data_IF_230316129783
#
_entry.id   IF_230316129783
#
_cell.length_a   1.000
_cell.length_b   1.000
_cell.length_c   1.000
_cell.angle_alpha   90.00
_cell.angle_beta   90.00
_cell.angle_gamma   90.00
#
_symmetry.space_group_name_H-M   'P 1'
#
loop_
_entity.id
_entity.type
_entity.pdbx_description
1 polymer ?
#
# COMPACT_ATOMS: atom_id res chain seq x y z
N UNK A 1 28.79 42.83 24.72
CA UNK A 1 29.64 41.40 23.99
C UNK A 1 27.80 40.82 24.00
N UNK A 2 27.30 40.26 22.49
CA UNK A 2 25.82 39.47 22.65
C UNK A 2 26.65 38.22 22.50
N UNK A 3 26.27 37.37 23.35
CA UNK A 3 26.05 36.07 23.13
C UNK A 3 25.55 35.14 22.74
N UNK A 4 24.04 35.75 22.79
CA UNK A 4 22.65 35.65 22.81
C UNK A 4 21.70 34.47 21.12
N UNK A 5 22.78 35.04 20.08
CA UNK A 5 22.38 34.81 18.82
C UNK A 5 22.45 33.75 18.03
N UNK A 6 23.37 33.17 18.41
CA UNK A 6 23.94 31.65 18.15
C UNK A 6 23.06 30.69 17.96
N UNK A 7 22.62 30.46 19.71
CA UNK A 7 22.02 29.54 19.82
C UNK A 7 20.21 29.20 19.40
N UNK A 8 19.65 30.74 18.90
CA UNK A 8 18.53 30.87 18.39
C UNK A 8 18.37 30.20 16.85
N UNK A 9 20.00 30.76 15.89
CA UNK A 9 19.38 30.70 14.45
C UNK A 9 19.45 28.87 14.24
N UNK A 10 20.72 28.43 15.33
CA UNK A 10 20.51 27.10 15.03
C UNK A 10 19.21 26.13 15.47
N UNK A 11 18.63 26.91 16.64
CA UNK A 11 17.02 25.83 16.39
C UNK A 11 16.05 26.51 15.29
N UNK A 12 16.37 27.28 14.73
CA UNK A 12 15.43 27.82 14.20
C UNK A 12 15.62 27.02 12.55
N UNK A 13 16.73 26.79 11.95
CA UNK A 13 17.37 25.80 10.88
C UNK A 13 17.23 24.37 11.06
N UNK A 14 17.25 23.67 12.68
CA UNK A 14 17.19 22.58 13.16
C UNK A 14 15.47 22.08 13.02
N UNK A 15 14.56 23.16 12.80
CA UNK A 15 13.14 23.15 12.76
C UNK A 15 12.82 22.99 11.42
N UNK A 16 13.54 23.65 10.51
CA UNK A 16 13.29 23.69 8.97
C UNK A 16 13.60 22.41 8.77
N UNK A 17 15.02 22.42 8.76
CA UNK A 17 15.60 21.27 8.05
C UNK A 17 14.57 19.77 8.69
N UNK A 18 13.52 19.65 9.89
CA UNK A 18 12.58 18.54 10.37
C UNK A 18 11.32 18.64 9.64
N UNK A 19 10.69 19.95 9.14
CA UNK A 19 9.84 19.93 8.42
C UNK A 19 10.45 19.96 6.98
N UNK A 20 11.07 20.32 6.37
CA UNK A 20 11.85 20.07 4.89
C UNK A 20 11.49 18.53 4.76
N UNK A 21 12.41 17.75 5.56
CA UNK A 21 12.14 16.15 5.76
C UNK A 21 11.00 15.50 6.04
N UNK A 22 10.19 16.01 6.66
CA UNK A 22 8.48 15.63 6.27
C UNK A 22 7.90 16.04 5.20
N UNK A 23 8.29 16.96 4.48
CA UNK A 23 7.88 17.71 3.06
C UNK A 23 8.10 17.05 2.00
N UNK A 24 9.85 16.48 2.03
CA UNK A 24 10.59 15.24 1.06
C UNK A 24 9.53 14.14 0.93
N UNK A 25 8.61 13.97 -0.44
CA UNK A 25 8.33 12.64 -0.85
C UNK A 25 9.18 11.78 -0.65
N UNK A 26 8.75 10.53 0.24
CA UNK A 26 9.98 9.51 0.54
C UNK A 26 9.61 8.85 -1.13
N UNK A 27 10.55 8.79 -1.30
CA UNK A 27 11.16 8.12 -2.93
C UNK A 27 10.11 6.49 -3.09
N UNK A 28 9.56 7.20 -4.02
CA UNK A 28 8.67 5.53 -4.32
C UNK A 28 9.21 4.51 -4.68
N UNK A 29 9.07 3.70 -3.67
CA UNK A 29 9.85 2.17 -4.03
C UNK A 29 10.07 2.11 -5.80
N UNK A 30 11.33 1.67 -6.45
CA UNK A 30 11.82 1.98 -7.66
C UNK A 30 11.16 0.58 -7.97
N UNK A 31 10.55 1.02 -8.79
CA UNK A 31 9.43 -0.30 -9.99
C UNK A 31 10.56 -1.67 -9.99
N UNK A 32 11.29 -1.56 -10.05
CA UNK A 32 12.92 -2.27 -10.59
C UNK A 32 13.09 -2.91 -9.25
N UNK A 33 12.55 -2.80 -7.90
CA UNK A 33 13.08 -3.26 -6.45
C UNK A 33 11.79 -4.30 -6.15
N UNK A 34 10.84 -4.02 -6.89
CA UNK A 34 9.75 -4.98 -6.60
C UNK A 34 9.98 -6.83 -6.88
N UNK A 35 9.93 -7.55 -5.88
CA UNK A 35 9.92 -8.77 -6.28
C UNK A 35 8.95 -9.36 -7.56
N UNK A 36 9.29 -10.25 -8.42
CA UNK A 36 8.64 -10.20 -9.70
C UNK A 36 7.32 -10.89 -9.25
N UNK A 37 6.64 -11.96 -8.12
CA UNK A 37 5.21 -12.02 -8.35
C UNK A 37 4.55 -10.86 -7.48
N UNK A 38 4.98 -9.90 -6.68
CA UNK A 38 4.40 -8.80 -6.36
C UNK A 38 3.68 -8.29 -7.47
N UNK A 39 4.78 -8.10 -8.55
CA UNK A 39 4.40 -7.18 -9.91
C UNK A 39 3.34 -7.99 -10.79
N UNK A 40 3.28 -9.38 -10.53
CA UNK A 40 2.22 -10.44 -11.98
C UNK A 40 1.15 -10.19 -10.77
N UNK A 41 1.30 -10.30 -9.50
CA UNK A 41 -0.46 -10.11 -8.75
C UNK A 41 -0.96 -8.76 -9.11
N UNK A 42 -0.21 -7.69 -9.27
CA UNK A 42 -0.67 -6.39 -9.35
C UNK A 42 -1.20 -6.38 -10.89
N UNK A 43 -0.34 -6.67 -11.96
CA UNK A 43 -0.98 -6.62 -13.56
C UNK A 43 -2.19 -8.05 -13.51
N UNK A 44 -2.39 -8.58 -12.63
CA UNK A 44 -3.84 -9.63 -12.31
C UNK A 44 -4.66 -8.89 -11.71
N UNK A 45 -4.46 -8.49 -10.55
CA UNK A 45 -5.21 -7.37 -10.06
C UNK A 45 -6.13 -6.10 -11.20
N UNK A 46 -5.13 -5.70 -12.23
CA UNK A 46 -5.11 -4.58 -12.77
C UNK A 46 -6.09 -5.12 -14.14
N UNK A 47 -6.10 -6.25 -14.68
CA UNK A 47 -6.61 -7.05 -15.38
C UNK A 47 -8.15 -7.38 -15.12
N UNK A 48 -8.11 -7.76 -14.14
CA UNK A 48 -9.64 -7.79 -12.93
C UNK A 48 -10.23 -6.61 -12.92
N UNK A 49 -10.09 -5.80 -12.62
CA UNK A 49 -10.56 -4.36 -12.85
C UNK A 49 -10.89 -3.76 -13.80
N UNK A 50 -9.95 -4.09 -14.56
CA UNK A 50 -10.62 -3.87 -15.94
C UNK A 50 -11.57 -4.32 -16.68
N UNK A 51 -11.48 -6.01 -16.54
CA UNK A 51 -12.42 -6.92 -16.86
C UNK A 51 -13.75 -6.54 -16.02
N UNK A 52 -13.92 -5.97 -14.99
CA UNK A 52 -14.97 -5.77 -14.16
C UNK A 52 -15.66 -4.06 -14.35
N UNK A 53 -15.13 -3.35 -15.06
CA UNK A 53 -15.71 -2.12 -15.66
C UNK A 53 -15.98 -2.43 -16.96
N UNK A 54 -15.13 -3.32 -17.43
CA UNK A 54 -16.02 -3.81 -19.04
C UNK A 54 -17.26 -4.18 -18.93
N UNK A 55 -17.27 -5.67 -18.06
CA UNK A 55 -18.80 -6.06 -17.60
C UNK A 55 -20.12 -4.95 -17.61
N UNK A 56 -19.53 -3.76 -16.65
CA UNK A 56 -20.89 -3.11 -16.85
C UNK A 56 -21.01 -1.65 -17.78
N UNK A 57 -20.33 -2.36 -18.98
CA UNK A 57 -20.12 -1.30 -20.10
C UNK A 57 -19.51 0.19 -19.77
N UNK A 58 -18.83 0.66 -18.81
CA UNK A 58 -18.68 1.91 -18.34
C UNK A 58 -17.02 2.06 -19.58
N UNK A 59 -17.01 3.33 -19.79
CA UNK A 59 -16.10 4.11 -20.69
C UNK A 59 -14.92 4.01 -19.02
N UNK A 60 -13.60 3.94 -19.98
CA UNK A 60 -12.58 4.35 -19.00
C UNK A 60 -12.59 5.75 -18.39
N UNK A 61 -12.72 6.92 -19.38
CA UNK A 61 -13.24 7.74 -18.78
C UNK A 61 -14.42 8.17 -17.61
N UNK A 62 -15.66 7.64 -18.12
CA UNK A 62 -16.94 7.76 -16.78
C UNK A 62 -16.28 6.96 -15.72
N UNK A 63 -15.70 6.20 -15.93
CA UNK A 63 -14.85 5.09 -14.52
C UNK A 63 -13.87 6.39 -13.68
N UNK A 64 -12.98 6.94 -14.44
CA UNK A 64 -11.86 7.59 -13.90
C UNK A 64 -12.60 8.75 -13.19
N UNK A 65 -14.01 9.43 -13.68
CA UNK A 65 -14.54 10.54 -13.43
C UNK A 65 -15.15 10.12 -11.65
N UNK A 66 -16.01 9.01 -12.05
CA UNK A 66 -16.61 8.36 -10.81
C UNK A 66 -15.59 7.85 -9.77
N UNK A 67 -14.24 7.83 -9.95
CA UNK A 67 -13.32 7.49 -8.76
C UNK A 67 -12.73 8.69 -8.26
N UNK A 68 -12.52 9.73 -8.96
CA UNK A 68 -11.88 11.21 -8.63
C UNK A 68 -10.77 10.96 -9.00
N UNK A 69 -10.10 10.33 -10.33
CA UNK A 69 -8.75 10.44 -10.59
C UNK A 69 -8.68 10.64 -12.40
N UNK A 70 -7.39 11.34 -12.63
CA UNK A 70 -7.25 11.17 -13.98
C UNK A 70 -7.37 9.65 -14.66
N UNK A 71 -7.67 10.24 -16.24
CA UNK A 71 -7.63 8.54 -16.82
C UNK A 71 -6.33 8.05 -17.44
N UNK A 72 -5.37 8.72 -17.39
CA UNK A 72 -4.00 8.47 -17.57
C UNK A 72 -3.74 7.49 -15.67
N UNK A 73 -4.10 8.08 -14.79
CA UNK A 73 -3.87 7.08 -13.44
C UNK A 73 -4.96 5.75 -13.65
N UNK A 74 -6.15 6.47 -14.37
CA UNK A 74 -6.75 4.88 -14.08
C UNK A 74 -6.36 3.68 -14.98
N UNK A 75 -5.64 4.23 -16.40
CA UNK A 75 -5.03 2.88 -17.39
C UNK A 75 -3.77 2.19 -16.34
N UNK A 76 -3.13 3.31 -15.90
CA UNK A 76 -1.87 2.66 -15.01
C UNK A 76 -2.51 1.66 -14.06
N UNK A 77 -3.43 2.12 -13.25
CA UNK A 77 -3.92 0.73 -12.28
C UNK A 77 -4.95 -0.28 -12.85
N UNK A 78 -4.98 -0.61 -14.35
CA UNK A 78 -5.55 -1.26 -14.73
C UNK A 78 -4.73 -2.44 -15.53
N UNK A 79 -3.51 -1.42 -15.44
CA UNK A 79 -2.12 -2.36 -16.01
C UNK A 79 -1.02 -2.68 -14.96
N UNK A 80 -1.81 -2.48 -13.74
CA UNK A 80 -1.05 -3.14 -12.18
C UNK A 80 -0.09 -2.13 -12.46
N UNK A 81 0.15 -1.13 -12.55
CA UNK A 81 1.29 0.31 -12.07
C UNK A 81 1.27 0.11 -10.66
N UNK A 82 2.51 -0.05 -9.80
CA UNK A 82 2.55 -0.13 -8.55
C UNK A 82 2.73 1.45 -7.51
N UNK A 83 3.18 2.29 -8.88
CA UNK A 83 3.16 3.73 -8.47
C UNK A 83 1.38 4.13 -8.02
N UNK A 84 1.00 3.83 -8.50
CA UNK A 84 -0.90 4.01 -8.21
C UNK A 84 -0.85 3.56 -6.84
N UNK A 85 -1.42 5.02 -6.12
CA UNK A 85 -1.65 4.76 -4.53
C UNK A 85 -3.12 2.81 -4.57
N UNK A 86 -2.43 2.49 -3.49
CA UNK A 86 -3.52 2.06 -2.61
C UNK A 86 -4.66 1.87 -2.83
N UNK A 87 -5.10 3.37 -2.39
CA UNK A 87 -6.44 3.67 -2.24
C UNK A 87 -7.07 4.15 -3.26
N UNK A 88 -6.76 3.85 -4.90
CA UNK A 88 -7.09 4.28 -5.98
C UNK A 88 -7.69 3.06 -6.37
N UNK A 89 -6.78 1.97 -6.18
CA UNK A 89 -7.09 -0.14 -6.10
C UNK A 89 -8.57 -0.14 -4.79
N UNK A 90 -8.50 0.22 -4.05
CA UNK A 90 -9.72 0.18 -3.32
C UNK A 90 -10.69 0.89 -3.73
N UNK A 91 -10.69 1.93 -3.75
CA UNK A 91 -12.07 2.28 -4.77
C UNK A 91 -12.22 1.87 -5.80
N UNK A 92 -11.81 1.54 -6.91
CA UNK A 92 -12.21 0.38 -7.42
C UNK A 92 -12.68 -0.99 -7.55
N UNK A 93 -11.97 -1.55 -6.18
CA UNK A 93 -12.63 -2.58 -5.85
C UNK A 93 -14.28 -2.29 -5.11
N UNK A 94 -14.27 -1.08 -4.53
CA UNK A 94 -15.73 -0.85 -3.88
C UNK A 94 -16.49 -0.55 -5.08
N UNK A 95 -16.50 0.12 -5.61
CA UNK A 95 -16.96 0.24 -7.18
C UNK A 95 -17.38 -1.29 -8.01
N UNK A 96 -16.66 -2.19 -7.58
CA UNK A 96 -17.34 -3.68 -7.89
C UNK A 96 -17.86 -4.39 -7.13
N UNK A 97 -17.90 -3.47 -6.31
CA UNK A 97 -18.73 -4.41 -4.65
C UNK A 97 -17.97 -5.16 -3.75
N UNK A 98 -16.28 -5.28 -4.04
CA UNK A 98 -15.44 -6.16 -4.02
C UNK A 98 -14.65 -5.87 -2.83
N UNK A 99 -15.08 -4.42 -2.39
CA UNK A 99 -14.12 -3.92 -0.81
C UNK A 99 -14.01 -4.68 0.36
N UNK A 100 -15.11 -5.59 0.73
CA UNK A 100 -14.39 -6.62 1.61
C UNK A 100 -13.60 -7.64 1.14
N UNK A 101 -13.01 -7.96 0.01
CA UNK A 101 -11.80 -9.04 -0.09
C UNK A 101 -10.59 -8.01 0.49
N UNK A 102 -10.69 -6.70 0.57
CA UNK A 102 -9.44 -5.68 1.16
C UNK A 102 -9.31 -6.27 2.77
N UNK A 103 -10.52 -6.19 2.93
CA UNK A 103 -10.35 -6.58 4.77
C UNK A 103 -9.88 -7.80 4.93
N UNK A 104 -9.69 -8.74 4.00
CA UNK A 104 -9.34 -10.31 4.40
C UNK A 104 -7.77 -10.91 3.74
N UNK A 105 -7.34 -9.65 2.88
CA UNK A 105 -5.98 -10.07 2.30
C UNK A 105 -4.73 -9.55 3.26
N UNK A 106 -4.84 -9.69 4.54
CA UNK A 106 -4.13 -9.91 5.46
C UNK A 106 -4.63 -10.08 6.84
N UNK A 107 -5.90 -11.04 6.67
CA UNK A 107 -6.38 -11.10 7.80
C UNK A 107 -5.51 -12.29 8.33
N UNK A 108 -5.17 -12.63 10.13
CA UNK A 108 -4.41 -13.36 10.52
C UNK A 108 -4.86 -14.72 10.58
N UNK A 109 -5.92 -15.21 10.30
CA UNK A 109 -6.51 -16.55 9.58
C UNK A 109 -6.20 -17.12 8.50
N UNK A 110 -5.31 -16.56 7.41
CA UNK A 110 -4.64 -16.35 6.52
C UNK A 110 -3.19 -17.01 6.42
N UNK A 111 -3.02 -16.45 7.35
CA UNK A 111 -0.92 -16.81 7.89
C UNK A 111 -0.87 -18.03 8.19
N UNK A 112 -0.90 -18.80 7.60
CA UNK A 112 -0.33 -20.27 7.93
C UNK A 112 0.87 -20.47 8.12
N UNK A 113 2.25 -19.43 7.98
CA UNK A 113 3.04 -19.70 8.49
C UNK A 113 3.59 -19.06 10.09
N UNK A 114 2.38 -18.32 10.69
CA UNK A 114 2.59 -17.50 12.25
C UNK A 114 1.60 -19.02 12.32
N UNK A 115 0.75 -19.37 11.93
CA UNK A 115 -0.50 -20.37 13.28
C UNK A 115 0.72 -21.96 13.51
N UNK A 116 1.43 -21.70 11.51
CA UNK A 116 2.08 -23.43 12.47
C UNK A 116 3.45 -22.94 13.14
N UNK A 117 4.27 -21.72 13.56
CA UNK A 117 5.02 -21.11 14.62
C UNK A 117 4.48 -21.36 15.81
N UNK A 118 2.70 -21.12 15.93
CA UNK A 118 2.17 -20.79 17.04
C UNK A 118 2.13 -22.62 17.81
N UNK A 119 1.72 -23.38 16.48
CA UNK A 119 1.28 -24.68 16.88
C UNK A 119 2.51 -25.54 17.28
N UNK A 120 4.28 -24.81 17.00
CA UNK A 120 5.21 -25.30 17.70
C UNK A 120 5.95 -24.82 18.89
N UNK A 121 5.55 -23.40 19.01
CA UNK A 121 5.88 -23.02 20.42
C UNK A 121 4.85 -23.53 21.48
N UNK A 122 3.71 -23.90 21.39
CA UNK A 122 2.62 -24.66 22.16
C UNK A 122 3.26 -25.80 22.29
N UNK A 123 4.17 -26.73 21.63
CA UNK A 123 4.64 -28.22 22.29
C UNK A 123 5.66 -28.22 22.65
N UNK A 124 7.09 -26.93 22.51
CA UNK A 124 7.65 -26.97 22.92
C UNK A 124 7.58 -26.46 24.76
N UNK A 125 6.41 -25.71 24.97
CA UNK A 125 5.85 -25.12 26.22
C UNK A 125 5.36 -26.55 26.96
N UNK A 126 4.79 -27.40 26.28
CA UNK A 126 4.16 -28.50 26.75
C UNK A 126 5.28 -29.43 27.76
N UNK A 127 6.23 -29.79 26.30
CA UNK A 127 6.97 -30.72 26.55
C UNK A 127 7.96 -30.23 27.75
N UNK A 128 8.86 -29.00 28.19
CA UNK A 128 9.23 -28.32 29.28
C UNK A 128 8.09 -28.78 30.86
N UNK A 129 7.32 -29.03 30.50
CA UNK A 129 6.16 -28.91 31.87
C UNK A 129 5.99 -30.48 32.48
N UNK A 130 6.23 -31.36 31.60
CA UNK A 130 6.56 -32.56 31.90
C UNK A 130 7.56 -33.36 32.44
N UNK A 131 8.48 -32.43 32.29
CA UNK A 131 9.87 -32.81 33.13
C UNK A 131 9.93 -32.27 34.36
#
# INVERSE_FOLDING_TARGET
>A
MPRGDLVCEAKIAQKIVCVYSWLMPKAAISVASLPSPVQISLEVLGGHLRLGRKRRKESLRAWALRMDVSVPTLAAMEKGDPRVSMGVYATALWLLGRDGALRDLAAPEHDAQALAQEILAIEKRGSRRSE
#
